data_IF_705247522455
#
_entry.id   IF_705247522455
#
_cell.length_a   1.000
_cell.length_b   1.000
_cell.length_c   1.000
_cell.angle_alpha   90.00
_cell.angle_beta   90.00
_cell.angle_gamma   90.00
#
_symmetry.space_group_name_H-M   'P 1'
#
loop_
_entity.id
_entity.type
_entity.pdbx_description
1 polymer ?
#
# COMPACT_ATOMS: atom_id res chain seq x y z
N UNK A 1 78.37 5.18 12.26
CA UNK A 1 77.84 3.71 11.27
C UNK A 1 76.05 4.46 11.50
N UNK A 2 75.50 4.77 10.84
CA UNK A 2 74.05 5.14 10.94
C UNK A 2 73.26 3.95 10.67
N UNK A 3 72.52 4.03 11.48
CA UNK A 3 71.44 2.67 11.86
C UNK A 3 69.82 3.60 10.61
N UNK A 4 69.78 2.91 9.54
CA UNK A 4 68.56 3.48 9.66
C UNK A 4 66.67 2.19 9.81
N UNK A 5 66.18 2.55 9.72
CA UNK A 5 64.70 1.83 10.80
C UNK A 5 64.25 1.27 9.56
N UNK A 6 63.93 0.30 8.75
CA UNK A 6 62.92 -0.17 8.01
C UNK A 6 61.50 -0.55 8.39
N UNK A 7 60.93 0.86 7.97
CA UNK A 7 59.25 0.79 8.05
C UNK A 7 58.53 -0.64 7.41
N UNK A 8 58.19 -1.47 7.94
CA UNK A 8 57.45 -2.24 7.32
C UNK A 8 55.73 -1.68 7.09
N UNK A 9 55.52 -1.28 6.18
CA UNK A 9 54.14 -1.04 5.53
C UNK A 9 53.09 -2.19 6.05
N UNK A 10 52.62 -2.36 6.53
CA UNK A 10 51.41 -3.58 6.90
C UNK A 10 50.48 -3.20 5.80
N UNK A 11 50.25 -2.97 4.82
CA UNK A 11 49.16 -3.36 3.76
C UNK A 11 48.31 -4.09 4.39
N UNK A 12 47.17 -3.31 4.83
CA UNK A 12 45.60 -4.13 5.11
C UNK A 12 45.33 -4.09 4.02
N UNK A 13 45.03 -5.09 3.43
CA UNK A 13 44.18 -5.13 2.57
C UNK A 13 42.41 -5.52 2.88
N UNK A 14 41.89 -4.66 2.90
CA UNK A 14 40.59 -4.19 3.34
C UNK A 14 39.93 -5.09 2.38
N UNK A 15 39.56 -6.28 2.61
CA UNK A 15 38.91 -7.38 1.30
C UNK A 15 37.12 -6.48 2.08
N UNK A 16 36.67 -5.43 1.28
CA UNK A 16 35.67 -5.63 1.27
C UNK A 16 34.67 -6.68 0.47
N UNK A 17 34.74 -7.63 0.94
CA UNK A 17 33.98 -8.91 0.76
C UNK A 17 32.52 -7.85 0.44
N UNK A 18 31.94 -6.78 -0.35
CA UNK A 18 30.98 -7.01 -0.58
C UNK A 18 30.10 -7.92 -0.20
N UNK A 19 28.99 -8.46 0.94
CA UNK A 19 28.33 -9.12 1.07
C UNK A 19 27.10 -8.17 0.28
N UNK A 20 27.44 -8.91 -1.58
CA UNK A 20 26.23 -8.72 -1.85
C UNK A 20 25.21 -9.71 -2.02
N UNK A 21 24.63 -9.44 -0.92
CA UNK A 21 22.66 -10.05 -0.87
C UNK A 21 22.29 -10.65 -1.87
N UNK A 22 22.47 -11.74 -2.16
CA UNK A 22 22.20 -12.31 -3.27
C UNK A 22 20.73 -12.10 -3.92
N UNK A 23 20.40 -10.50 -3.99
CA UNK A 23 18.93 -10.06 -4.11
C UNK A 23 18.46 -10.54 -5.90
N UNK A 24 17.80 -11.40 -6.22
CA UNK A 24 17.45 -11.37 -7.31
C UNK A 24 17.06 -9.93 -8.55
N UNK A 25 16.78 -8.84 -7.44
CA UNK A 25 16.09 -7.95 -8.23
C UNK A 25 16.37 -6.55 -6.98
N UNK A 26 17.32 -5.99 -7.58
CA UNK A 26 17.72 -4.40 -7.32
C UNK A 26 16.62 -3.53 -6.07
N UNK A 27 16.93 -2.48 -5.35
CA UNK A 27 15.60 -1.96 -4.56
C UNK A 27 14.72 -1.18 -5.84
N UNK A 28 15.84 -0.89 -6.91
CA UNK A 28 14.77 0.01 -7.78
C UNK A 28 13.75 -0.85 -9.06
N UNK A 29 14.18 -2.16 -8.80
CA UNK A 29 13.32 -3.27 -9.60
C UNK A 29 12.06 -3.67 -9.09
N UNK A 30 12.28 -3.43 -7.31
CA UNK A 30 11.28 -4.05 -6.16
C UNK A 30 10.44 -2.78 -6.16
N UNK A 31 10.80 -1.80 -6.05
CA UNK A 31 10.14 -0.38 -5.89
C UNK A 31 9.14 -0.28 -7.37
N UNK A 32 9.97 -0.49 -8.30
CA UNK A 32 9.20 -0.56 -9.93
C UNK A 32 8.22 -1.70 -9.94
N UNK A 33 8.43 -2.82 -9.56
CA UNK A 33 7.48 -3.71 -9.57
C UNK A 33 5.96 -3.54 -8.66
N UNK A 34 6.16 -3.13 -7.30
CA UNK A 34 5.18 -2.85 -6.01
C UNK A 34 4.41 -1.11 -6.52
N UNK A 35 5.34 -0.35 -7.57
CA UNK A 35 4.58 0.11 -8.01
C UNK A 35 3.61 0.04 -8.93
N UNK A 36 4.06 -0.71 -9.99
CA UNK A 36 3.07 -1.45 -11.02
C UNK A 36 2.00 -1.96 -10.31
N UNK A 37 1.53 -2.77 -9.57
CA UNK A 37 0.49 -2.88 -8.74
C UNK A 37 -0.25 -1.93 -7.92
N UNK A 38 0.17 -1.37 -7.28
CA UNK A 38 -0.41 -0.11 -6.67
C UNK A 38 -0.76 1.23 -7.78
N UNK A 39 0.04 1.39 -8.50
CA UNK A 39 -0.85 2.35 -9.72
C UNK A 39 -2.09 1.69 -10.44
N UNK A 40 -1.97 0.26 -10.78
CA UNK A 40 -3.36 -0.31 -11.04
C UNK A 40 -4.19 -0.05 -10.00
N UNK A 41 -4.07 -0.86 -8.58
CA UNK A 41 -4.81 -1.33 -7.88
C UNK A 41 -5.57 0.30 -6.95
N UNK A 42 -4.88 1.45 -7.23
CA UNK A 42 -5.48 3.06 -7.02
C UNK A 42 -6.84 2.96 -7.50
N UNK A 43 -6.87 2.37 -8.89
CA UNK A 43 -8.02 2.67 -9.51
C UNK A 43 -9.52 2.29 -8.83
N UNK A 44 -9.09 1.15 -8.15
CA UNK A 44 -10.52 0.40 -7.77
C UNK A 44 -10.73 0.70 -6.24
N UNK A 45 -9.41 1.20 -5.35
CA UNK A 45 -9.77 1.81 -4.24
C UNK A 45 -10.50 3.67 -4.07
N UNK A 46 -10.02 3.85 -5.15
CA UNK A 46 -10.36 5.41 -5.43
C UNK A 46 -11.75 5.98 -5.31
N UNK A 47 -12.47 5.07 -5.64
CA UNK A 47 -14.17 5.36 -5.47
C UNK A 47 -14.70 5.08 -4.43
N UNK A 48 -13.87 3.87 -3.42
CA UNK A 48 -14.33 3.90 -2.60
C UNK A 48 -14.17 4.98 -1.25
N UNK A 49 -12.94 5.43 -1.51
CA UNK A 49 -12.74 6.43 -0.54
C UNK A 49 -13.23 8.02 -1.00
N UNK A 50 -14.07 8.13 -1.90
CA UNK A 50 -14.71 8.85 -2.34
C UNK A 50 -16.10 9.08 -2.17
N UNK A 51 -17.11 7.24 -2.03
CA UNK A 51 -17.88 7.24 -1.39
C UNK A 51 -18.05 7.53 0.39
N UNK A 52 -16.78 6.98 1.01
CA UNK A 52 -16.47 7.01 2.61
C UNK A 52 -16.62 8.18 2.69
N UNK A 53 -16.07 9.63 1.87
CA UNK A 53 -16.21 10.81 1.89
C UNK A 53 -17.79 11.73 2.02
N UNK A 54 -18.23 11.17 0.89
CA UNK A 54 -19.73 11.20 1.32
C UNK A 54 -20.82 11.06 2.34
N UNK A 55 -20.51 9.34 2.61
CA UNK A 55 -21.19 8.99 3.43
C UNK A 55 -20.30 9.29 5.10
N UNK A 56 -19.48 10.00 5.28
CA UNK A 56 -19.17 11.02 6.46
C UNK A 56 -20.40 12.17 6.55
N UNK A 57 -19.64 12.76 5.35
CA UNK A 57 -20.96 14.26 5.21
C UNK A 57 -22.25 14.08 5.58
N UNK A 58 -23.02 12.93 4.58
CA UNK A 58 -24.01 13.02 5.17
C UNK A 58 -24.43 12.14 6.82
N UNK A 59 -24.08 11.44 7.28
CA UNK A 59 -24.36 10.75 8.04
C UNK A 59 -23.96 10.86 9.56
N UNK A 60 -22.22 11.77 9.85
CA UNK A 60 -21.67 11.78 11.05
C UNK A 60 -22.91 12.62 11.52
N UNK A 61 -23.90 13.59 11.55
CA UNK A 61 -24.52 14.35 12.06
C UNK A 61 -25.75 13.53 12.60
N UNK A 62 -26.36 12.08 12.39
CA UNK A 62 -27.18 11.18 12.94
C UNK A 62 -27.50 11.91 14.28
N UNK A 63 -28.32 11.90 14.85
CA UNK A 63 -29.01 12.30 16.03
C UNK A 63 -28.20 13.17 16.72
N UNK A 64 -27.83 13.97 16.39
CA UNK A 64 -27.85 15.63 16.83
C UNK A 64 -29.08 16.29 16.94
N UNK A 65 -29.08 16.50 18.05
CA UNK A 65 -30.29 17.83 19.15
C UNK A 65 -29.94 19.56 18.70
N UNK A 66 -28.70 19.87 18.12
CA UNK A 66 -28.45 20.67 17.98
C UNK A 66 -28.38 21.50 16.46
N UNK A 67 -28.55 22.46 16.54
CA UNK A 67 -28.44 23.48 15.01
C UNK A 67 -26.71 23.11 14.18
N UNK A 68 -27.15 22.64 13.73
CA UNK A 68 -25.35 22.31 13.03
C UNK A 68 -25.17 23.30 11.92
N UNK A 69 -26.31 23.85 11.65
CA UNK A 69 -25.64 24.86 10.41
C UNK A 69 -24.65 25.89 10.39
N UNK A 70 -24.22 26.35 11.49
CA UNK A 70 -23.06 27.19 12.02
C UNK A 70 -21.91 26.26 11.80
N UNK A 71 -21.85 25.00 11.73
CA UNK A 71 -20.52 24.39 11.94
C UNK A 71 -20.50 23.21 10.48
N UNK A 72 -21.58 22.90 10.18
CA UNK A 72 -21.91 21.95 9.06
C UNK A 72 -20.50 22.09 7.83
N UNK A 73 -20.63 23.08 7.14
CA UNK A 73 -19.58 23.04 6.17
C UNK A 73 -18.37 23.10 6.83
N UNK A 74 -17.66 23.80 7.67
CA UNK A 74 -16.75 23.62 8.19
C UNK A 74 -15.55 22.03 8.69
N UNK A 75 -16.84 21.52 9.02
CA UNK A 75 -16.76 19.74 9.42
C UNK A 75 -16.93 19.14 8.30
N UNK A 76 -17.51 18.91 7.37
CA UNK A 76 -17.85 18.61 6.00
C UNK A 76 -16.74 18.93 5.33
N UNK A 77 -15.98 20.29 4.93
CA UNK A 77 -14.75 20.40 4.31
C UNK A 77 -13.60 19.74 5.19
N UNK A 78 -13.65 19.77 6.14
CA UNK A 78 -12.29 18.90 6.85
C UNK A 78 -12.50 17.40 6.96
N UNK A 79 -13.27 16.98 7.25
CA UNK A 79 -14.07 15.54 6.77
C UNK A 79 -13.48 15.43 5.63
N UNK A 80 -13.91 16.16 4.64
CA UNK A 80 -13.64 15.23 3.12
C UNK A 80 -11.93 15.49 2.47
N UNK A 81 -11.32 17.05 3.68
CA UNK A 81 -10.04 17.01 2.98
C UNK A 81 -8.89 15.78 3.99
N UNK A 82 -9.70 15.40 5.34
CA UNK A 82 -9.00 14.20 5.45
C UNK A 82 -8.87 12.83 5.31
N UNK A 83 -10.01 12.46 4.89
CA UNK A 83 -10.23 11.68 3.93
C UNK A 83 -9.58 11.68 2.24
N UNK A 84 -9.30 12.54 1.81
CA UNK A 84 -8.30 12.68 0.31
C UNK A 84 -6.79 12.21 0.79
N UNK A 85 -6.68 12.92 2.16
CA UNK A 85 -4.94 12.53 3.34
C UNK A 85 -4.97 11.12 3.17
N UNK A 86 -6.11 10.77 3.83
CA UNK A 86 -5.86 9.68 4.28
C UNK A 86 -5.89 8.80 2.72
N UNK A 87 -6.47 8.51 2.03
CA UNK A 87 -6.27 8.19 0.65
C UNK A 87 -5.41 7.96 0.16
N UNK A 88 -4.49 9.57 0.17
CA UNK A 88 -3.10 9.88 -0.27
C UNK A 88 -2.04 9.18 0.69
N UNK A 89 -2.45 9.24 1.38
CA UNK A 89 -1.17 8.52 2.58
C UNK A 89 -1.35 6.70 1.84
N UNK A 90 -2.65 6.47 2.34
CA UNK A 90 -2.25 4.50 1.81
C UNK A 90 -2.13 4.42 0.85
N UNK A 91 -2.53 5.33 -0.43
CA UNK A 91 -1.37 5.17 -1.72
C UNK A 91 -0.21 5.71 -1.46
N UNK A 92 0.92 6.13 -1.20
CA UNK A 92 2.04 6.39 -0.63
C UNK A 92 2.91 4.69 -0.08
N UNK A 93 1.62 4.24 0.68
CA UNK A 93 2.11 3.23 1.46
C UNK A 93 1.84 2.02 0.61
N UNK A 94 1.07 1.82 -0.22
CA UNK A 94 0.81 0.90 -1.04
C UNK A 94 2.47 0.28 -1.12
N UNK A 95 3.35 1.00 -2.22
CA UNK A 95 4.36 0.07 -3.19
C UNK A 95 5.24 -0.71 -1.46
N UNK A 96 5.28 0.06 -0.35
CA UNK A 96 5.88 -0.86 0.75
C UNK A 96 5.28 -1.83 0.55
N UNK A 97 3.79 -1.86 1.00
CA UNK A 97 3.06 -2.87 1.47
C UNK A 97 3.40 -4.27 0.81
N UNK A 98 3.05 -3.75 -0.73
CA UNK A 98 3.32 -4.85 -1.92
C UNK A 98 4.85 -5.31 -2.04
N UNK A 99 5.65 -4.49 -1.63
CA UNK A 99 7.10 -5.17 -1.66
C UNK A 99 7.13 -6.15 -0.40
N UNK A 100 6.78 -5.84 0.50
CA UNK A 100 7.03 -6.60 2.06
C UNK A 100 5.91 -7.76 1.80
N UNK A 101 4.87 -7.83 1.06
CA UNK A 101 4.19 -8.95 0.35
C UNK A 101 4.88 -9.69 -0.24
N UNK A 102 5.97 -9.24 -1.54
CA UNK A 102 6.56 -9.88 -2.52
C UNK A 102 7.73 -10.81 -2.26
N UNK A 103 8.63 -9.86 -1.26
CA UNK A 103 9.73 -10.09 -1.07
C UNK A 103 9.72 -10.75 0.24
N UNK A 104 9.27 -10.40 0.76
CA UNK A 104 9.21 -10.87 2.59
C UNK A 104 8.17 -11.57 3.45
N UNK A 105 6.94 -12.42 2.29
CA UNK A 105 6.19 -13.00 3.08
C UNK A 105 6.24 -14.24 2.05
N UNK A 106 6.00 -15.62 2.60
CA UNK A 106 6.18 -16.50 2.18
C UNK A 106 5.17 -17.26 0.69
N UNK A 107 5.00 -17.68 -0.17
CA UNK A 107 6.64 -18.15 -0.62
C UNK A 107 7.57 -16.85 -0.53
N UNK A 108 8.74 -16.75 -0.64
CA UNK A 108 9.30 -15.28 -0.52
C UNK A 108 9.96 -15.31 -1.89
N UNK A 109 9.70 -14.19 -2.94
CA UNK A 109 10.34 -14.02 -4.01
C UNK A 109 11.95 -13.65 -4.48
N UNK A 110 12.69 -14.44 -3.52
CA UNK A 110 14.15 -13.79 -3.49
C UNK A 110 14.89 -14.78 -3.65
N UNK A 111 16.68 -14.01 -4.05
CA UNK A 111 17.61 -15.03 -4.80
C UNK A 111 17.63 -15.15 -6.19
N UNK A 112 18.60 -15.16 -6.81
CA UNK A 112 18.73 -15.02 -8.19
C UNK A 112 18.30 -16.96 -8.40
N UNK A 113 17.96 -16.97 -9.91
CA UNK A 113 17.75 -18.10 -9.98
C UNK A 113 18.43 -18.63 -10.36
N UNK A 114 19.68 -19.90 -9.87
CA UNK A 114 20.60 -20.56 -10.28
C UNK A 114 20.26 -22.56 -10.07
N UNK A 115 19.33 -22.34 -11.13
CA UNK A 115 19.41 -23.74 -11.80
C UNK A 115 18.09 -24.25 -12.18
N UNK A 116 17.99 -25.24 -13.38
CA UNK A 116 19.01 -24.87 -14.30
C UNK A 116 18.57 -23.87 -15.09
N UNK A 117 19.65 -22.82 -16.52
CA UNK A 117 19.76 -22.47 -17.26
C UNK A 117 18.25 -22.01 -18.40
N UNK A 118 17.01 -22.23 -17.86
CA UNK A 118 16.02 -21.35 -18.33
C UNK A 118 16.04 -20.41 -18.99
N UNK A 119 16.01 -19.31 -18.08
CA UNK A 119 15.75 -17.72 -18.75
C UNK A 119 17.51 -17.23 -18.52
N UNK A 120 18.16 -17.03 -19.80
CA UNK A 120 19.06 -15.99 -19.79
C UNK A 120 18.57 -14.91 -19.36
N UNK A 121 19.27 -13.94 -18.41
CA UNK A 121 18.90 -12.50 -18.23
C UNK A 121 19.24 -11.80 -19.25
N UNK A 122 18.29 -10.88 -19.72
CA UNK A 122 18.57 -10.25 -20.94
C UNK A 122 19.76 -9.07 -20.90
N UNK A 123 20.51 -8.44 -21.77
CA UNK A 123 21.18 -7.77 -21.91
C UNK A 123 20.89 -6.39 -20.94
N UNK A 124 21.54 -5.37 -20.46
CA UNK A 124 20.93 -3.89 -19.60
C UNK A 124 20.68 -3.40 -20.88
N UNK A 125 19.27 -2.94 -20.62
CA UNK A 125 18.53 -1.97 -21.70
C UNK A 125 17.62 -2.78 -22.20
N UNK A 126 17.82 -4.48 -22.14
CA UNK A 126 16.85 -5.23 -23.39
C UNK A 126 15.55 -5.62 -21.75
N UNK A 127 14.08 -5.60 -22.31
CA UNK A 127 13.48 -5.93 -21.35
C UNK A 127 13.28 -7.56 -21.48
N UNK A 128 12.72 -8.55 -20.62
CA UNK A 128 12.29 -9.53 -20.32
C UNK A 128 11.01 -9.82 -21.80
N UNK A 129 10.22 -10.82 -21.37
CA UNK A 129 9.17 -11.15 -22.40
C UNK A 129 8.52 -12.21 -21.74
N UNK A 130 7.07 -11.96 -22.25
CA UNK A 130 6.49 -13.23 -21.92
C UNK A 130 6.66 -14.22 -22.22
N UNK A 131 7.52 -14.87 -22.90
CA UNK A 131 8.05 -15.86 -22.65
C UNK A 131 8.65 -16.48 -21.80
N UNK A 132 9.71 -15.42 -21.31
CA UNK A 132 10.60 -15.44 -20.10
C UNK A 132 9.40 -15.45 -18.94
N UNK A 133 8.75 -15.29 -18.66
CA UNK A 133 7.73 -15.43 -17.82
C UNK A 133 7.03 -16.85 -17.84
N UNK A 134 6.51 -17.32 -19.03
CA UNK A 134 5.98 -18.64 -18.98
C UNK A 134 7.00 -19.50 -18.93
N UNK A 135 8.05 -19.13 -19.19
CA UNK A 135 9.63 -19.91 -18.88
C UNK A 135 9.62 -21.01 -17.68
N UNK A 136 9.17 -19.70 -16.52
CA UNK A 136 9.45 -20.11 -15.40
C UNK A 136 8.52 -21.45 -15.05
N UNK A 137 9.53 -21.88 -13.46
CA UNK A 137 8.99 -22.89 -12.76
C UNK A 137 9.15 -23.18 -11.47
N UNK A 138 9.75 -22.15 -10.70
CA UNK A 138 10.28 -22.10 -9.48
C UNK A 138 10.37 -20.92 -9.59
N UNK A 139 10.30 -20.24 -7.43
CA UNK A 139 9.69 -18.84 -6.95
C UNK A 139 11.51 -18.63 -7.30
N UNK A 140 11.47 -17.62 -7.30
CA UNK A 140 12.74 -16.29 -7.40
C UNK A 140 12.64 -15.23 -7.67
N UNK A 141 13.07 -14.24 -7.21
CA UNK A 141 13.51 -13.00 -7.08
C UNK A 141 12.75 -11.91 -8.07
N UNK A 142 13.33 -12.65 -9.29
CA UNK A 142 13.23 -11.95 -10.70
C UNK A 142 12.14 -11.53 -11.36
N UNK A 143 12.00 -10.48 -12.12
CA UNK A 143 10.73 -10.37 -12.73
C UNK A 143 9.94 -10.94 -13.84
N UNK A 144 10.06 -12.39 -14.06
CA UNK A 144 9.83 -13.32 -15.01
C UNK A 144 9.24 -14.61 -13.59
N UNK A 145 9.80 -14.71 -12.90
CA UNK A 145 8.86 -15.62 -11.42
C UNK A 145 8.06 -15.23 -11.38
N UNK A 146 8.33 -13.77 -10.63
CA UNK A 146 6.69 -12.21 -10.14
C UNK A 146 5.80 -12.79 -11.03
N UNK A 147 5.82 -12.48 -12.52
CA UNK A 147 5.25 -12.76 -13.62
C UNK A 147 4.12 -13.84 -13.57
N UNK A 148 5.31 -15.16 -13.68
CA UNK A 148 4.76 -16.46 -13.78
C UNK A 148 4.04 -16.90 -12.50
N UNK A 149 4.36 -16.57 -11.39
CA UNK A 149 3.30 -16.95 -10.29
C UNK A 149 2.39 -15.51 -9.69
N UNK A 150 2.07 -14.76 -10.54
CA UNK A 150 1.40 -13.68 -10.36
C UNK A 150 0.04 -13.58 -9.67
N UNK A 151 -0.65 -14.91 -10.29
CA UNK A 151 -2.30 -14.98 -9.93
C UNK A 151 -2.03 -16.24 -8.62
N UNK A 152 -1.03 -16.76 -8.44
CA UNK A 152 -1.18 -18.14 -7.41
C UNK A 152 -0.59 -17.58 -6.95
N UNK A 153 -0.07 -16.60 -6.50
CA UNK A 153 0.61 -16.32 -4.97
C UNK A 153 0.55 -14.68 -5.12
N UNK A 154 0.92 -13.58 -5.94
CA UNK A 154 1.71 -12.52 -5.55
C UNK A 154 0.02 -11.79 -5.59
N UNK A 155 -0.77 -11.54 -6.32
CA UNK A 155 -1.86 -10.52 -6.83
C UNK A 155 -2.75 -11.32 -5.28
N UNK A 156 -3.47 -12.31 -5.19
CA UNK A 156 -4.18 -12.74 -4.03
C UNK A 156 -3.38 -12.17 -2.72
N UNK A 157 -2.01 -12.39 -2.24
CA UNK A 157 -1.49 -11.82 -1.42
C UNK A 157 -1.00 -10.02 -1.03
N UNK A 158 -0.98 -9.72 -2.22
CA UNK A 158 -0.99 -8.17 -2.05
C UNK A 158 -2.02 -7.79 -1.74
N UNK A 159 -3.62 -8.57 -2.68
CA UNK A 159 -5.00 -7.65 -2.11
C UNK A 159 -5.51 -8.10 -0.48
N UNK A 160 -4.77 -8.87 0.11
CA UNK A 160 -4.96 -9.43 1.46
C UNK A 160 -4.14 -8.57 2.75
N UNK A 161 -2.96 -8.68 1.97
CA UNK A 161 -2.39 -7.22 3.00
C UNK A 161 -3.03 -5.79 2.63
N UNK A 162 -3.43 -5.29 1.23
CA UNK A 162 -4.08 -4.65 1.72
C UNK A 162 -5.17 -3.93 2.23
N UNK A 163 -6.08 -4.90 2.25
CA UNK A 163 -7.06 -5.39 2.44
C UNK A 163 -7.03 -4.99 4.61
N UNK A 164 -5.99 -5.87 4.85
CA UNK A 164 -5.02 -5.83 6.40
C UNK A 164 -4.95 -4.52 6.56
N UNK A 165 -3.98 -3.91 5.46
CA UNK A 165 -3.26 -2.63 6.00
C UNK A 165 -4.43 -1.94 5.95
N UNK A 166 -5.87 -1.54 5.59
CA UNK A 166 -6.35 -0.36 5.43
C UNK A 166 -7.32 -1.01 6.95
N UNK A 167 -7.60 -2.24 6.94
CA UNK A 167 -8.25 -2.90 8.38
C UNK A 167 -7.95 -1.99 9.49
N UNK A 168 -6.66 -1.93 9.67
CA UNK A 168 -5.78 -1.67 10.55
C UNK A 168 -5.95 -0.08 11.31
N UNK A 169 -5.67 0.65 10.04
CA UNK A 169 -5.72 1.89 9.72
C UNK A 169 -7.25 2.72 10.00
N UNK A 170 -8.38 1.53 9.79
CA UNK A 170 -9.73 2.33 9.94
C UNK A 170 -10.14 1.92 11.39
N UNK A 171 -9.50 1.17 11.90
CA UNK A 171 -9.83 0.28 13.32
C UNK A 171 -10.06 1.12 14.36
N UNK A 172 -10.78 0.81 15.51
CA UNK A 172 -10.75 2.15 16.44
C UNK A 172 -10.33 2.92 17.16
N UNK A 173 -8.05 2.01 17.36
CA UNK A 173 -7.11 3.09 17.39
C UNK A 173 -6.23 3.60 16.27
N UNK A 174 -7.08 3.04 14.99
CA UNK A 174 -6.22 3.09 13.72
C UNK A 174 -5.95 4.82 13.53
N UNK A 175 -4.90 5.25 12.46
CA UNK A 175 -4.76 6.36 12.23
C UNK A 175 -5.58 7.37 11.42
N UNK A 176 -6.54 6.80 10.71
CA UNK A 176 -7.68 7.21 9.79
C UNK A 176 -8.94 7.82 11.19
N UNK A 177 -9.37 6.84 11.75
CA UNK A 177 -10.18 6.90 13.20
C UNK A 177 -9.77 8.22 13.72
N UNK A 178 -8.59 8.09 14.55
CA UNK A 178 -8.18 9.06 14.83
C UNK A 178 -7.89 10.31 14.68
N UNK A 179 -7.84 10.26 13.51
CA UNK A 179 -7.36 11.82 12.31
C UNK A 179 -8.17 12.34 12.55
N UNK A 180 -9.70 11.69 11.71
CA UNK A 180 -11.23 12.19 11.59
C UNK A 180 -11.83 12.69 12.65
N UNK A 181 -11.46 12.53 13.86
CA UNK A 181 -12.16 12.33 15.28
C UNK A 181 -11.37 13.97 15.75
N UNK A 182 -9.71 13.92 15.50
CA UNK A 182 -9.00 15.11 15.80
C UNK A 182 -9.52 16.05 15.34
N UNK A 183 -9.19 16.05 13.59
CA UNK A 183 -9.96 17.17 12.63
C UNK A 183 -10.88 17.76 13.19
N UNK A 184 -12.12 16.84 13.39
CA UNK A 184 -13.75 17.23 13.53
C UNK A 184 -13.26 17.99 14.92
N UNK A 185 -13.01 17.53 16.05
CA UNK A 185 -12.91 18.08 17.11
C UNK A 185 -12.43 19.69 17.60
N UNK A 186 -11.24 19.63 16.45
CA UNK A 186 -10.54 20.76 16.21
C UNK A 186 -11.32 21.99 15.85
N UNK A 187 -12.13 21.72 14.52
CA UNK A 187 -12.93 22.52 13.82
C UNK A 187 -14.30 23.09 14.80
N UNK A 188 -14.91 22.35 15.64
CA UNK A 188 -15.83 22.51 16.55
C UNK A 188 -15.43 23.25 17.50
N UNK A 189 -14.28 23.44 18.00
CA UNK A 189 -13.78 24.10 19.31
C UNK A 189 -13.34 24.64 19.20
N UNK A 190 -12.86 25.02 17.26
CA UNK A 190 -12.70 26.52 17.33
C UNK A 190 -13.65 27.41 16.59
N UNK A 191 -14.52 26.86 16.38
CA UNK A 191 -15.97 27.47 15.76
C UNK A 191 -16.82 28.60 16.99
N UNK A 192 -15.97 27.96 18.20
CA UNK A 192 -16.79 28.95 19.60
C UNK A 192 -18.56 28.53 19.30
N UNK A 193 -18.75 28.51 18.53
CA UNK A 193 -20.42 28.28 17.82
C UNK A 193 -21.21 27.22 19.04
N UNK A 194 -20.82 26.53 19.64
CA UNK A 194 -21.25 25.97 21.43
C UNK A 194 -20.47 25.64 22.59
N UNK A 195 -21.34 25.93 23.43
CA UNK A 195 -20.92 25.73 25.14
C UNK A 195 -19.69 24.55 25.23
N UNK A 196 -19.21 24.54 25.89
CA UNK A 196 -18.28 23.49 26.63
C UNK A 196 -18.60 21.63 26.33
N UNK A 197 -19.52 22.08 27.32
CA UNK A 197 -21.10 20.46 27.32
C UNK A 197 -21.85 20.39 25.69
N UNK A 198 -21.95 21.23 25.34
CA UNK A 198 -22.69 21.14 23.64
C UNK A 198 -21.62 20.32 23.20
N UNK A 199 -20.37 20.89 22.70
CA UNK A 199 -19.42 20.54 22.15
C UNK A 199 -19.15 18.96 22.26
N UNK A 200 -19.30 18.74 24.09
CA UNK A 200 -18.86 17.05 24.49
C UNK A 200 -19.66 16.15 23.93
N UNK A 201 -21.07 16.67 23.86
CA UNK A 201 -22.06 15.81 23.47
C UNK A 201 -22.47 15.54 22.23
N UNK A 202 -22.02 16.77 21.59
CA UNK A 202 -21.42 16.63 19.76
C UNK A 202 -20.75 15.84 19.20
N UNK A 203 -19.29 16.33 20.11
CA UNK A 203 -18.47 15.27 19.81
C UNK A 203 -18.33 13.52 20.16
N UNK A 204 -19.06 13.27 21.16
CA UNK A 204 -19.61 11.80 21.70
C UNK A 204 -20.36 10.91 20.45
N UNK A 205 -21.13 11.94 19.57
CA UNK A 205 -22.53 11.37 19.18
C UNK A 205 -21.33 11.45 17.81
N UNK A 206 -20.96 12.67 17.34
CA UNK A 206 -20.12 12.62 15.50
C UNK A 206 -19.09 11.68 15.77
N UNK A 207 -18.32 11.32 16.52
CA UNK A 207 -17.06 10.17 17.20
C UNK A 207 -18.29 8.75 16.96
N UNK A 208 -19.07 8.53 17.15
CA UNK A 208 -19.96 7.15 17.11
C UNK A 208 -20.19 7.10 15.60
N UNK A 209 -20.56 7.83 15.11
CA UNK A 209 -21.30 7.74 13.59
C UNK A 209 -19.67 7.66 12.77
N UNK A 210 -18.66 8.35 13.00
CA UNK A 210 -17.34 7.89 12.36
C UNK A 210 -16.66 6.82 12.09
N UNK A 211 -16.68 6.42 13.57
CA UNK A 211 -16.51 4.67 13.48
C UNK A 211 -17.42 3.86 13.43
N UNK A 212 -18.89 4.20 12.92
CA UNK A 212 -19.78 3.45 12.27
C UNK A 212 -19.33 3.47 10.68
N UNK A 213 -19.07 4.64 10.23
CA UNK A 213 -18.98 4.95 8.59
C UNK A 213 -17.65 4.10 8.66
N UNK A 214 -16.41 4.16 9.04
CA UNK A 214 -15.32 3.46 9.01
C UNK A 214 -15.31 2.33 9.37
N UNK A 215 -16.27 1.23 10.35
CA UNK A 215 -16.50 0.10 9.79
C UNK A 215 -16.94 -0.18 8.85
N UNK A 216 -17.98 0.43 8.03
CA UNK A 216 -18.84 0.29 6.77
C UNK A 216 -17.79 0.41 5.61
N UNK A 217 -17.12 1.32 5.83
CA UNK A 217 -16.10 1.40 4.77
C UNK A 217 -15.31 0.60 4.48
N UNK A 218 -14.61 0.15 6.25
CA UNK A 218 -13.79 -1.55 5.83
C UNK A 218 -14.69 -2.82 5.35
N UNK A 219 -15.50 -2.69 5.48
CA UNK A 219 -16.75 -4.24 5.39
C UNK A 219 -16.91 -3.70 3.67
N UNK A 220 -17.01 -2.77 3.26
CA UNK A 220 -17.49 -2.14 1.77
C UNK A 220 -15.98 -2.97 0.88
N UNK A 221 -14.63 -1.83 1.60
CA UNK A 221 -13.71 -2.25 1.01
C UNK A 221 -13.13 -3.67 0.69
N UNK A 222 -13.58 -4.19 1.91
CA UNK A 222 -13.16 -6.28 1.76
C UNK A 222 -14.30 -6.83 0.67
N UNK A 223 -15.12 -6.36 0.90
CA UNK A 223 -16.24 -6.83 -0.28
C UNK A 223 -15.85 -6.47 -1.88
N UNK A 224 -15.75 -5.43 -2.09
CA UNK A 224 -15.51 -4.76 -3.51
C UNK A 224 -13.95 -4.29 -4.02
N UNK A 225 -12.93 -4.47 -3.02
CA UNK A 225 -11.64 -4.27 -3.50
C UNK A 225 -11.06 -5.43 -3.97
N UNK A 226 -10.64 -5.88 -5.43
CA UNK A 226 -10.54 -6.72 -6.29
C UNK A 226 -11.38 -7.83 -6.50
N UNK A 227 -13.03 -7.59 -6.14
CA UNK A 227 -13.90 -8.90 -5.86
C UNK A 227 -13.58 -9.95 -7.31
N UNK A 228 -14.11 -10.97 -6.24
CA UNK A 228 -14.37 -12.08 -7.52
C UNK A 228 -15.45 -11.58 -8.44
N UNK A 229 -16.16 -12.36 -9.78
CA UNK A 229 -17.04 -12.59 -10.05
C UNK A 229 -17.89 -13.75 -9.80
N UNK A 230 -18.95 -13.96 -9.36
CA UNK A 230 -19.65 -15.08 -8.99
C UNK A 230 -19.88 -15.93 -9.69
N UNK A 231 -19.89 -15.60 -10.93
CA UNK A 231 -19.56 -16.63 -11.85
C UNK A 231 -18.17 -17.06 -12.35
N UNK A 232 -17.57 -16.03 -12.55
CA UNK A 232 -15.78 -16.26 -12.50
C UNK A 232 -14.75 -16.08 -11.60
N UNK A 233 -13.35 -16.82 -12.58
CA UNK A 233 -12.43 -17.14 -11.36
C UNK A 233 -11.85 -15.46 -11.51
N UNK A 234 -12.36 -14.86 -11.92
CA UNK A 234 -11.42 -13.68 -12.43
C UNK A 234 -12.00 -12.73 -11.72
N UNK A 235 -10.87 -11.43 -10.93
CA UNK A 235 -11.18 -10.72 -10.26
C UNK A 235 -11.34 -9.48 -10.55
N UNK A 236 -11.79 -8.34 -10.24
CA UNK A 236 -12.10 -6.51 -10.99
C UNK A 236 -10.79 -6.45 -11.33
N UNK A 237 -9.86 -6.65 -10.71
CA UNK A 237 -8.38 -6.25 -10.64
C UNK A 237 -7.66 -7.02 -12.08
N UNK A 238 -8.16 -8.40 -12.43
CA UNK A 238 -7.19 -9.15 -13.57
C UNK A 238 -7.32 -8.11 -14.97
N UNK A 239 -8.08 -6.93 -14.95
CA UNK A 239 -8.29 -6.13 -16.48
C UNK A 239 -7.21 -5.59 -16.20
N UNK A 240 -6.23 -5.21 -14.98
CA UNK A 240 -4.74 -4.86 -15.18
C UNK A 240 -3.87 -6.08 -15.30
N UNK A 241 -3.87 -7.23 -15.81
CA UNK A 241 -2.98 -8.30 -15.27
C UNK A 241 -1.87 -7.84 -16.72
N UNK A 242 -2.40 -7.64 -17.62
CA UNK A 242 -1.66 -7.21 -19.08
C UNK A 242 -0.45 -5.95 -19.02
N UNK A 243 -0.81 -4.79 -18.29
CA UNK A 243 -0.29 -3.51 -17.89
C UNK A 243 0.74 -3.91 -17.24
N UNK A 244 0.57 -4.64 -16.11
CA UNK A 244 1.35 -4.84 -14.43
C UNK A 244 2.65 -5.88 -15.35
N UNK A 245 2.37 -7.00 -15.66
CA UNK A 245 3.07 -8.41 -16.52
C UNK A 245 4.12 -7.03 -17.65
N UNK A 246 3.37 -6.32 -18.35
CA UNK A 246 4.02 -5.70 -19.28
C UNK A 246 5.54 -5.05 -18.56
N UNK A 247 4.92 -4.24 -17.54
CA UNK A 247 5.82 -3.18 -16.26
C UNK A 247 6.73 -3.52 -15.50
N UNK A 248 6.18 -5.38 -15.25
CA UNK A 248 7.63 -6.49 -14.54
C UNK A 248 8.34 -6.66 -15.20
N UNK A 249 8.06 -6.86 -16.52
CA UNK A 249 8.98 -7.14 -17.40
C UNK A 249 10.09 -6.39 -18.35
N UNK A 250 9.48 -4.92 -17.79
CA UNK A 250 10.28 -4.00 -18.05
C UNK A 250 11.59 -3.60 -17.07
N UNK A 251 11.26 -4.44 -16.03
CA UNK A 251 12.88 -4.36 -15.20
C UNK A 251 13.89 -5.75 -15.63
N UNK A 252 15.16 -5.28 -15.86
CA UNK A 252 15.77 -6.52 -16.13
C UNK A 252 16.75 -7.33 -15.24
#
# INVERSE_FOLDING_TARGET
>A
MKFSPIFIIYTIYFTTFLFTKNQACEQSCRDGISLAFCNSYTQEWNPLFDTLGSNLTNNIYTGLNVNIDQVKILVDTAILNQVNKSKTEFSNNCKDIVEDSIFSKDPKFKGQCQKPLKVIQPKPGVNWTLSDCEQQDYICGNPPSICHFMNEHVKPRNVELLKEALNDRVSDNGNFTSSLIKITNKVITNSDSFEKNQTKDFMDIVTMNIKFELKQFATTFNNSFCITDSNSTTTSCDKYDSGIKSLLLSFP
#
